data_IF_174327782874
#
_entry.id   IF_174327782874
#
_cell.length_a   1.000
_cell.length_b   1.000
_cell.length_c   1.000
_cell.angle_alpha   90.00
_cell.angle_beta   90.00
_cell.angle_gamma   90.00
#
_symmetry.space_group_name_H-M   'P 1'
#
loop_
_entity.id
_entity.type
_entity.pdbx_description
1 polymer ?
#
# COMPACT_ATOMS: atom_id res chain seq x y z
N UNK A 1 17.69 -12.67 -2.76
CA UNK A 1 16.85 -12.87 -3.90
C UNK A 1 14.87 -13.25 -3.61
N UNK A 2 15.82 -14.25 -2.90
CA UNK A 2 14.38 -15.15 -3.04
C UNK A 2 13.37 -14.34 -1.46
N UNK A 3 14.22 -13.85 -0.90
CA UNK A 3 12.85 -13.59 0.84
C UNK A 3 12.25 -12.24 0.35
N UNK A 4 13.19 -10.98 -0.70
CA UNK A 4 12.47 -10.12 -0.49
C UNK A 4 11.61 -10.30 -1.77
N UNK A 5 11.67 -11.59 -2.90
CA UNK A 5 10.18 -11.83 -3.73
C UNK A 5 9.39 -12.16 -2.87
N UNK A 6 8.97 -12.85 -1.84
CA UNK A 6 8.58 -13.43 -1.13
C UNK A 6 7.60 -12.60 -0.38
N UNK A 7 8.42 -11.85 0.56
CA UNK A 7 8.07 -10.70 1.07
C UNK A 7 6.97 -10.01 0.29
N UNK A 8 7.40 -9.40 -0.86
CA UNK A 8 7.18 -8.51 -1.60
C UNK A 8 5.26 -9.04 -2.33
N UNK A 9 5.74 -10.55 -2.63
CA UNK A 9 4.07 -11.08 -2.76
C UNK A 9 3.52 -11.49 -1.85
N UNK A 10 3.98 -11.59 -0.57
CA UNK A 10 2.87 -11.87 0.64
C UNK A 10 2.14 -10.43 0.97
N UNK A 11 3.07 -8.98 0.71
CA UNK A 11 1.90 -7.52 1.24
C UNK A 11 1.65 -7.52 -0.23
N UNK A 12 1.60 -7.52 -1.05
CA UNK A 12 1.11 -7.60 -2.53
C UNK A 12 -0.22 -8.27 -2.22
N UNK A 13 -0.25 -9.53 -1.32
CA UNK A 13 -1.33 -10.39 -1.45
C UNK A 13 -2.37 -9.66 -0.44
N UNK A 14 -1.87 -9.64 0.78
CA UNK A 14 -2.12 -8.94 1.91
C UNK A 14 -3.03 -7.45 1.30
N UNK A 15 -1.89 -6.94 1.05
CA UNK A 15 -2.66 -5.28 0.14
C UNK A 15 -3.61 -5.39 -0.48
N UNK A 16 -3.92 -6.33 -1.71
CA UNK A 16 -4.90 -6.42 -2.27
C UNK A 16 -6.71 -7.12 -2.29
N UNK A 17 -5.51 -7.68 -0.76
CA UNK A 17 -7.03 -8.12 0.14
C UNK A 17 -7.70 -6.92 0.73
N UNK A 18 -7.18 -5.89 1.15
CA UNK A 18 -6.84 -5.13 1.72
C UNK A 18 -8.00 -4.31 0.84
N UNK A 19 -7.04 -3.67 -0.19
CA UNK A 19 -7.45 -3.19 -1.38
C UNK A 19 -9.46 -3.58 -2.00
N UNK A 20 -9.36 -4.64 -1.94
CA UNK A 20 -10.66 -5.62 -2.23
C UNK A 20 -11.79 -5.45 -1.47
N UNK A 21 -11.55 -4.89 0.08
CA UNK A 21 -12.15 -4.93 1.32
C UNK A 21 -12.63 -6.37 1.63
N UNK A 22 -12.31 -6.77 1.12
CA UNK A 22 -12.57 -9.06 1.56
C UNK A 22 -12.26 -8.68 3.31
N UNK A 23 -10.96 -7.95 3.59
CA UNK A 23 -10.77 -8.25 4.89
C UNK A 23 -10.55 -6.92 5.05
N UNK A 24 -11.61 -6.42 6.60
CA UNK A 24 -12.23 -5.48 7.40
C UNK A 24 -11.75 -5.60 8.75
N UNK A 25 -11.14 -6.56 9.19
CA UNK A 25 -10.56 -6.72 10.31
C UNK A 25 -10.19 -5.78 11.18
N UNK A 26 -8.91 -5.22 10.77
CA UNK A 26 -7.91 -4.02 11.21
C UNK A 26 -8.75 -2.72 11.26
N UNK A 27 -10.11 -2.72 10.72
CA UNK A 27 -10.69 -1.34 10.72
C UNK A 27 -11.36 -1.06 12.31
N UNK A 28 -11.64 -2.66 13.02
CA UNK A 28 -11.58 -3.13 14.42
C UNK A 28 -11.06 -2.39 15.17
N UNK A 29 -9.87 -3.12 14.95
CA UNK A 29 -9.03 -2.58 15.60
C UNK A 29 -7.95 -0.95 15.94
N UNK A 30 -8.17 -0.34 14.18
CA UNK A 30 -7.95 1.25 14.61
C UNK A 30 -8.68 2.35 14.02
N UNK A 31 -9.40 2.69 14.90
CA UNK A 31 -10.63 3.77 14.51
C UNK A 31 -9.82 5.09 14.80
N UNK A 32 -9.68 5.68 13.37
CA UNK A 32 -9.00 6.77 13.76
C UNK A 32 -7.65 7.18 12.53
N UNK A 33 -6.66 8.09 12.98
CA UNK A 33 -5.24 7.96 12.11
C UNK A 33 -4.68 6.31 12.34
N UNK A 34 -4.39 6.22 11.17
CA UNK A 34 -3.76 4.62 11.00
C UNK A 34 -5.01 3.59 10.13
N UNK A 35 -6.07 3.96 10.24
CA UNK A 35 -7.20 2.91 9.19
C UNK A 35 -6.77 2.93 8.21
N UNK A 36 -5.57 3.61 7.18
CA UNK A 36 -5.50 3.45 5.74
C UNK A 36 -3.81 2.41 5.89
N UNK A 37 -3.56 1.74 7.46
CA UNK A 37 -2.13 0.94 7.15
C UNK A 37 -2.45 -0.44 6.51
N UNK A 38 -3.51 -0.94 6.19
CA UNK A 38 -3.76 -1.79 5.42
C UNK A 38 -3.50 -1.56 3.85
N UNK A 39 -3.76 -0.27 3.78
CA UNK A 39 -3.59 -0.06 1.96
C UNK A 39 -1.53 0.72 2.24
N UNK A 40 -0.98 1.08 3.35
CA UNK A 40 0.27 1.13 3.20
C UNK A 40 0.89 0.09 2.50
N UNK A 41 0.01 -1.67 3.16
CA UNK A 41 0.89 -2.74 2.47
C UNK A 41 1.12 -3.31 1.41
N UNK A 42 -0.04 -2.60 0.95
CA UNK A 42 0.17 -2.95 -0.98
C UNK A 42 1.41 -2.18 -1.45
N UNK A 43 1.73 -0.76 -1.10
CA UNK A 43 2.85 0.20 -1.60
C UNK A 43 4.02 -0.28 -0.95
N UNK A 44 4.19 -1.17 -0.09
CA UNK A 44 5.21 -1.49 0.31
C UNK A 44 5.72 -2.55 -0.06
N UNK A 45 4.62 -3.71 -0.66
CA UNK A 45 5.04 -4.73 -1.27
C UNK A 45 5.04 -4.53 -2.70
N UNK A 46 5.08 -3.48 -3.25
CA UNK A 46 5.30 -3.05 -4.60
C UNK A 46 6.43 -2.42 -4.60
N UNK A 47 6.89 -1.87 -3.44
CA UNK A 47 8.35 -1.02 -3.23
C UNK A 47 9.58 -2.33 -3.40
N UNK A 48 9.12 -3.34 -2.46
CA UNK A 48 10.12 -4.51 -2.45
C UNK A 48 10.22 -5.17 -3.57
N UNK A 49 8.88 -5.55 -4.13
CA UNK A 49 9.14 -6.18 -5.72
C UNK A 49 9.67 -5.38 -6.38
N UNK A 50 9.46 -3.89 -7.08
CA UNK A 50 10.27 -3.05 -7.97
C UNK A 50 11.74 -3.09 -7.44
N UNK A 51 12.03 -3.30 -5.80
CA UNK A 51 13.78 -2.99 -5.63
C UNK A 51 14.35 -4.14 -6.28
N UNK A 52 13.68 -5.98 -6.02
CA UNK A 52 14.19 -6.80 -5.74
C UNK A 52 14.27 -7.31 -7.37
N UNK A 53 13.24 -6.64 -8.44
CA UNK A 53 13.72 -6.95 -10.00
C UNK A 53 14.82 -6.30 -10.30
N UNK A 54 14.82 -4.79 -9.75
CA UNK A 54 15.94 -3.46 -10.18
C UNK A 54 17.33 -4.60 -9.48
N UNK A 55 17.66 -5.20 -8.90
CA UNK A 55 18.85 -5.70 -8.38
C UNK A 55 18.72 -7.27 -9.60
N UNK A 56 17.54 -8.11 -9.72
CA UNK A 56 17.73 -8.84 -10.64
C UNK A 56 18.63 -8.37 -12.13
N UNK A 57 18.27 -7.08 -12.72
CA UNK A 57 18.82 -6.46 -13.75
C UNK A 57 19.31 -5.48 -13.44
N UNK A 58 20.11 -5.14 -12.39
CA UNK A 58 21.55 -4.44 -12.16
C UNK A 58 22.53 -5.23 -12.85
N UNK A 59 23.12 -6.59 -12.85
CA UNK A 59 23.83 -6.69 -13.93
C UNK A 59 23.79 -6.48 -15.61
N UNK A 60 22.53 -6.42 -15.85
CA UNK A 60 22.04 -6.38 -17.40
C UNK A 60 21.96 -5.02 -17.67
N UNK A 61 21.51 -4.15 -17.36
CA UNK A 61 20.88 -3.02 -17.30
C UNK A 61 21.40 -1.66 -16.03
N UNK A 62 22.29 -1.20 -15.75
CA UNK A 62 22.11 -0.53 -15.80
C UNK A 62 21.32 1.21 -14.80
N UNK A 63 20.83 1.38 -16.52
CA UNK A 63 19.86 2.90 -16.67
C UNK A 63 18.33 1.83 -15.77
N UNK A 64 18.06 0.47 -16.22
CA UNK A 64 17.14 0.11 -16.05
C UNK A 64 17.24 -0.04 -14.48
N UNK A 65 18.07 -0.77 -13.97
CA UNK A 65 18.24 -0.24 -12.60
C UNK A 65 17.93 0.70 -11.58
N UNK A 66 18.72 1.79 -12.41
CA UNK A 66 18.39 3.14 -11.76
C UNK A 66 17.20 3.96 -11.81
N UNK A 67 15.87 3.25 -12.85
CA UNK A 67 14.58 3.97 -13.08
C UNK A 67 14.11 2.84 -11.93
N UNK A 68 14.73 1.46 -11.34
CA UNK A 68 13.34 1.04 -11.11
C UNK A 68 13.59 0.94 -9.36
N UNK A 69 14.44 1.32 -9.13
CA UNK A 69 15.11 1.90 -7.92
C UNK A 69 14.67 3.17 -7.42
N UNK A 70 14.42 4.27 -8.57
CA UNK A 70 13.66 5.36 -8.68
C UNK A 70 12.25 4.87 -8.02
N UNK A 71 11.81 4.41 -8.76
CA UNK A 71 10.35 3.81 -8.85
C UNK A 71 9.73 3.03 -7.54
N UNK A 72 10.79 2.68 -6.92
CA UNK A 72 10.71 1.53 -5.69
C UNK A 72 11.32 2.65 -4.72
N UNK A 73 11.85 3.37 -4.57
CA UNK A 73 12.02 4.89 -4.08
C UNK A 73 10.70 5.28 -3.49
N UNK A 74 10.26 6.23 -4.82
CA UNK A 74 8.99 6.75 -5.02
C UNK A 74 7.62 5.99 -4.27
N UNK A 75 7.21 4.51 -4.60
CA UNK A 75 6.38 3.53 -4.26
C UNK A 75 6.77 3.73 -2.03
N UNK A 76 7.62 3.48 -2.26
CA UNK A 76 8.12 3.44 -0.49
C UNK A 76 7.69 4.77 0.33
N UNK A 77 8.24 5.94 -0.22
CA UNK A 77 7.67 7.38 0.38
C UNK A 77 5.51 7.21 -0.03
N UNK A 78 5.00 6.35 -0.93
CA UNK A 78 3.36 6.58 -0.95
C UNK A 78 3.43 5.85 0.31
N UNK A 79 4.29 4.60 0.24
CA UNK A 79 3.74 3.34 1.56
C UNK A 79 4.09 4.01 3.29
N UNK A 80 4.59 4.94 3.17
CA UNK A 80 4.88 5.71 4.36
C UNK A 80 3.93 7.01 4.80
N UNK A 81 3.63 7.73 3.64
CA UNK A 81 2.15 8.31 3.81
C UNK A 81 0.92 7.70 4.02
N UNK A 82 1.13 6.43 3.06
CA UNK A 82 -0.38 5.36 3.44
C UNK A 82 -0.40 4.75 5.41
N UNK A 83 0.70 5.05 5.71
CA UNK A 83 1.16 4.51 7.03
C UNK A 83 0.06 5.67 8.43
N UNK A 84 0.49 7.18 7.45
CA UNK A 84 -0.39 8.22 8.95
C UNK A 84 -1.50 8.75 7.88
N UNK A 85 -1.08 9.12 6.66
CA UNK A 85 -2.52 9.74 5.57
C UNK A 85 -2.48 9.23 4.23
N UNK A 86 -3.36 8.16 4.30
CA UNK A 86 -3.31 8.11 2.07
C UNK A 86 -4.44 9.34 1.80
N UNK A 87 -3.86 10.01 0.95
CA UNK A 87 -4.44 10.70 -0.44
C UNK A 87 -6.59 10.12 -0.56
N UNK A 88 -7.44 11.00 -1.30
CA UNK A 88 -8.38 10.43 -1.55
C UNK A 88 -8.66 10.03 -2.81
N UNK A 89 -7.50 9.83 -3.68
CA UNK A 89 -6.92 9.45 -5.17
C UNK A 89 -7.06 8.38 -4.98
N UNK A 90 -5.94 7.80 -3.68
CA UNK A 90 -4.90 6.59 -3.25
C UNK A 90 -6.36 5.16 -2.63
N UNK A 91 -7.44 5.96 -2.24
CA UNK A 91 -8.02 5.10 -1.54
C UNK A 91 -9.42 4.51 -2.27
N UNK A 92 -9.62 3.44 -2.08
CA UNK A 92 -10.44 2.16 -2.90
C UNK A 92 -12.09 2.90 -2.48
N UNK A 93 -12.40 2.94 -3.70
CA UNK A 93 -14.42 3.53 -3.82
C UNK A 93 -14.82 2.64 -2.54
N UNK A 94 -14.97 1.60 -2.10
CA UNK A 94 -15.85 0.82 -1.30
C UNK A 94 -15.13 1.64 0.12
N UNK A 95 -13.65 2.03 0.64
CA UNK A 95 -13.65 3.17 1.89
C UNK A 95 -14.26 4.36 1.98
N UNK A 96 -14.18 4.71 0.79
CA UNK A 96 -14.79 6.23 0.68
C UNK A 96 -16.39 6.21 0.67
N UNK A 97 -17.19 5.21 0.26
CA UNK A 97 -18.24 4.92 0.61
C UNK A 97 -18.58 4.62 2.20
N UNK A 98 -17.90 4.22 2.75
CA UNK A 98 -17.84 3.43 3.93
C UNK A 98 -17.47 4.95 5.12
N UNK A 99 -16.72 5.73 4.39
CA UNK A 99 -15.93 7.19 5.42
C UNK A 99 -17.00 7.82 5.02
N UNK A 100 -17.94 7.92 3.93
CA UNK A 100 -18.65 9.23 3.86
C UNK A 100 -20.37 9.02 4.28
N UNK A 101 -20.67 7.46 4.66
CA UNK A 101 -21.88 6.88 5.27
C UNK A 101 -21.28 7.34 6.79
N UNK A 102 -20.04 7.00 7.27
CA UNK A 102 -19.40 7.14 8.73
C UNK A 102 -20.12 8.70 9.20
N UNK A 103 -19.80 9.80 8.12
CA UNK A 103 -20.02 11.33 8.35
C UNK A 103 -21.03 11.74 8.10
N UNK A 104 -22.48 11.13 7.50
CA UNK A 104 -23.55 11.52 7.94
C UNK A 104 -24.77 10.83 8.89
N UNK A 105 -24.15 9.64 9.40
CA UNK A 105 -24.55 9.30 10.52
C UNK A 105 -24.40 10.00 12.09
N UNK A 106 -22.69 10.82 11.63
CA UNK A 106 -22.24 11.66 13.31
C UNK A 106 -23.06 12.61 13.02
N UNK A 107 -23.78 13.50 12.11
CA UNK A 107 -24.37 15.03 12.40
C UNK A 107 -25.93 14.50 12.84
N UNK A 108 -26.27 13.52 13.39
CA UNK A 108 -27.66 13.33 13.97
C UNK A 108 -27.62 12.90 15.55
N UNK A 109 -26.77 13.44 16.57
CA UNK A 109 -26.49 13.02 17.84
C UNK A 109 -26.48 14.35 17.99
#
# INVERSE_FOLDING_TARGET
MTAGLLLGVVFLVLGVVAYSGRWKGWMRVRRGFGSTIGFAWLWLGAAFLAATVGLLVSPYSRELFAVLLGAAAILLLVAIMGVFWLPRFLLPRWYRAWRGEASTKGGQA
#
